data_IF_847851814119
#
_entry.id   IF_847851814119
#
_cell.length_a   1.000
_cell.length_b   1.000
_cell.length_c   1.000
_cell.angle_alpha   90.00
_cell.angle_beta   90.00
_cell.angle_gamma   90.00
#
_symmetry.space_group_name_H-M   'P 1'
#
loop_
_entity.id
_entity.type
_entity.pdbx_description
1 polymer ?
#
# COMPACT_ATOMS: atom_id res chain seq x y z
N UNK A 1 8.69 15.55 -14.64
CA UNK A 1 7.41 15.82 -13.33
C UNK A 1 6.28 14.46 -13.70
N UNK A 2 6.69 13.30 -12.86
CA UNK A 2 5.83 12.57 -12.91
C UNK A 2 4.61 12.68 -12.18
N UNK A 3 3.21 12.48 -11.97
CA UNK A 3 2.41 12.51 -11.49
C UNK A 3 1.87 11.66 -11.05
N UNK A 4 2.29 10.85 -9.44
CA UNK A 4 1.34 10.02 -8.87
C UNK A 4 0.02 10.67 -8.58
N UNK A 5 -0.49 9.68 -9.89
CA UNK A 5 -2.33 9.73 -9.28
C UNK A 5 -2.72 9.44 -8.14
N UNK A 6 -3.63 9.95 -7.47
CA UNK A 6 -4.19 9.63 -5.97
C UNK A 6 -4.59 8.25 -5.82
N UNK A 7 -3.84 7.04 -6.68
CA UNK A 7 -5.18 5.58 -6.11
C UNK A 7 -4.35 4.91 -5.18
N UNK A 8 -4.89 5.87 -4.14
CA UNK A 8 -4.21 5.23 -2.26
C UNK A 8 -5.59 4.89 -1.26
N UNK A 9 -6.45 5.09 -2.23
CA UNK A 9 -8.01 4.90 -1.33
C UNK A 9 -9.37 5.26 -2.29
N UNK A 10 -9.42 6.64 -1.53
CA UNK A 10 -10.47 7.68 -2.08
C UNK A 10 -9.93 8.45 -2.97
N UNK A 11 -10.03 8.30 -4.30
CA UNK A 11 -10.27 9.62 -5.22
C UNK A 11 -10.75 10.30 -4.66
N UNK A 12 -9.65 11.88 -4.76
CA UNK A 12 -10.22 13.17 -4.59
C UNK A 12 -11.16 13.12 -5.44
N UNK A 13 -11.94 14.31 -5.59
CA UNK A 13 -13.05 14.68 -6.57
C UNK A 13 -12.36 15.35 -7.49
N UNK A 14 -12.66 14.45 -9.08
CA UNK A 14 -11.79 14.98 -10.01
C UNK A 14 -12.06 13.76 -11.22
N UNK A 15 -11.68 14.01 -12.30
CA UNK A 15 -12.05 13.17 -13.82
C UNK A 15 -11.16 11.90 -13.98
N UNK A 16 -11.81 10.98 -14.22
CA UNK A 16 -10.87 9.44 -14.34
C UNK A 16 -11.70 9.10 -15.90
N UNK A 17 -10.23 8.69 -16.44
CA UNK A 17 -10.77 7.47 -17.48
C UNK A 17 -11.29 6.23 -17.19
N UNK A 18 -11.98 5.61 -17.23
CA UNK A 18 -12.38 3.87 -17.58
C UNK A 18 -12.23 3.87 -18.74
N UNK A 19 -11.65 2.22 -19.06
CA UNK A 19 -11.48 1.30 -19.93
C UNK A 19 -12.75 0.23 -19.64
N UNK A 20 -13.21 -0.10 -21.08
CA UNK A 20 -14.03 -1.07 -20.77
C UNK A 20 -13.68 -2.54 -21.19
N UNK A 21 -13.81 -3.74 -20.36
CA UNK A 21 -13.89 -4.86 -20.82
C UNK A 21 -13.82 -5.60 -21.85
N UNK A 22 -13.65 -6.74 -22.62
CA UNK A 22 -13.93 -7.54 -23.38
C UNK A 22 -15.46 -7.56 -23.75
N UNK A 23 -16.49 -7.55 -22.66
CA UNK A 23 -17.66 -7.49 -22.68
C UNK A 23 -18.65 -5.91 -22.80
N UNK A 24 -17.69 -5.15 -23.11
CA UNK A 24 -18.63 -3.84 -22.60
C UNK A 24 -18.68 -3.06 -21.62
N UNK A 25 -17.87 -3.75 -20.20
CA UNK A 25 -18.27 -3.31 -18.71
C UNK A 25 -17.29 -2.62 -18.16
N UNK A 26 -17.36 -1.49 -17.84
CA UNK A 26 -16.87 -0.82 -16.90
C UNK A 26 -17.29 -0.84 -15.48
N UNK A 27 -16.04 -0.67 -14.90
CA UNK A 27 -16.51 -1.04 -13.04
C UNK A 27 -15.75 0.01 -12.27
N UNK A 28 -16.38 0.39 -11.06
CA UNK A 28 -15.67 1.62 -10.22
C UNK A 28 -16.10 0.74 -9.01
N UNK A 29 -15.62 1.11 -8.06
CA UNK A 29 -16.02 1.32 -6.86
C UNK A 29 -15.49 2.84 -6.00
N UNK A 30 -16.36 3.13 -5.44
CA UNK A 30 -16.10 4.50 -4.15
C UNK A 30 -16.16 4.07 -2.89
N UNK A 31 -15.47 4.47 -2.37
CA UNK A 31 -15.74 4.21 -0.46
C UNK A 31 -15.76 5.82 0.19
N UNK A 32 -17.04 5.83 0.66
CA UNK A 32 -18.00 7.08 0.99
C UNK A 32 -17.19 7.66 2.38
N UNK A 33 -16.12 7.81 2.75
CA UNK A 33 -15.86 7.89 4.07
C UNK A 33 -15.78 9.26 4.61
N UNK A 34 -15.75 10.40 3.89
CA UNK A 34 -16.00 11.64 4.30
C UNK A 34 -16.82 12.25 3.72
N UNK A 35 -18.19 11.34 2.91
CA UNK A 35 -19.41 11.40 1.97
C UNK A 35 -20.54 12.06 3.32
N UNK A 36 -20.81 13.48 3.08
CA UNK A 36 -21.83 14.08 3.75
C UNK A 36 -23.00 13.35 3.07
N UNK A 37 -24.11 13.51 3.93
CA UNK A 37 -25.36 13.77 3.88
C UNK A 37 -26.44 14.30 2.54
N UNK A 38 -26.72 13.90 1.56
CA UNK A 38 -27.46 14.68 0.66
C UNK A 38 -27.22 14.07 -0.77
N UNK A 39 -27.46 14.75 -1.96
CA UNK A 39 -28.08 13.92 -3.27
C UNK A 39 -26.50 13.95 -4.01
N UNK A 40 -25.97 13.44 -4.24
CA UNK A 40 -24.61 12.66 -4.89
C UNK A 40 -24.83 12.36 -6.50
N UNK A 41 -24.17 12.97 -7.00
CA UNK A 41 -23.86 12.58 -8.83
C UNK A 41 -22.88 12.17 -9.44
N UNK A 42 -22.45 11.04 -9.89
CA UNK A 42 -21.50 10.34 -11.02
C UNK A 42 -22.15 10.99 -12.64
N UNK A 43 -20.79 11.68 -12.79
CA UNK A 43 -20.98 12.55 -14.29
C UNK A 43 -20.14 10.92 -15.12
N UNK A 44 -20.62 10.72 -15.87
CA UNK A 44 -19.86 10.00 -16.96
C UNK A 44 -19.56 10.33 -18.71
N UNK A 45 -18.45 10.30 -19.10
CA UNK A 45 -18.20 11.04 -20.20
C UNK A 45 -17.99 10.22 -20.97
N UNK A 46 -18.65 9.82 -21.86
CA UNK A 46 -18.32 9.11 -23.26
C UNK A 46 -17.56 10.07 -24.44
N UNK A 47 -17.28 9.51 -25.58
CA UNK A 47 -16.64 10.18 -26.70
C UNK A 47 -17.21 11.09 -27.58
N UNK A 48 -18.92 10.71 -27.51
CA UNK A 48 -20.17 11.30 -28.22
C UNK A 48 -21.22 11.52 -27.04
N UNK A 49 -21.12 11.07 -26.00
CA UNK A 49 -22.11 11.41 -25.09
C UNK A 49 -21.81 11.78 -23.25
N UNK A 50 -22.63 12.51 -22.76
CA UNK A 50 -22.46 12.97 -21.58
C UNK A 50 -23.81 12.19 -20.68
N UNK A 51 -23.19 10.87 -19.85
CA UNK A 51 -24.67 10.55 -18.98
C UNK A 51 -24.29 11.00 -17.51
N UNK A 52 -25.49 10.24 -16.68
CA UNK A 52 -24.94 10.91 -15.22
C UNK A 52 -26.04 9.84 -14.28
N UNK A 53 -25.30 9.23 -13.22
CA UNK A 53 -26.36 8.34 -12.40
C UNK A 53 -26.47 9.70 -10.88
N UNK A 54 -27.75 9.31 -10.48
CA UNK A 54 -27.57 10.49 -9.02
C UNK A 54 -28.06 9.54 -7.95
N UNK A 55 -27.78 9.53 -7.00
CA UNK A 55 -28.16 9.37 -5.76
C UNK A 55 -28.16 9.54 -4.18
N UNK A 56 -29.15 9.59 -3.33
CA UNK A 56 -28.87 9.70 -2.01
C UNK A 56 -28.05 8.87 -1.05
N UNK A 57 -27.19 9.96 -0.28
CA UNK A 57 -26.57 9.21 0.60
C UNK A 57 -27.29 9.74 2.02
N UNK A 58 -27.93 8.82 2.76
CA UNK A 58 -28.26 9.56 4.22
C UNK A 58 -27.11 9.33 5.30
N UNK A 59 -27.04 10.50 6.50
CA UNK A 59 -26.03 9.69 7.53
C UNK A 59 -26.64 8.46 8.06
N UNK A 60 -25.65 7.87 8.80
CA UNK A 60 -26.38 6.30 9.38
C UNK A 60 -26.45 7.09 10.89
N UNK A 61 -27.98 7.05 11.50
CA UNK A 61 -28.00 6.94 12.93
C UNK A 61 -28.06 5.86 13.61
N UNK A 62 -27.06 6.26 14.66
CA UNK A 62 -26.92 5.26 15.83
C UNK A 62 -27.85 6.01 16.97
N UNK A 63 -28.49 4.87 17.70
CA UNK A 63 -29.27 4.74 19.25
C UNK A 63 -28.13 4.43 20.43
N UNK A 64 -28.34 5.35 21.46
CA UNK A 64 -27.23 4.54 22.50
C UNK A 64 -25.79 5.46 22.57
N UNK A 65 -26.08 6.49 21.83
CA UNK A 65 -24.59 6.67 21.85
C UNK A 65 -24.09 7.58 23.11
N UNK A 66 -23.08 7.26 23.92
CA UNK A 66 -22.50 8.04 25.08
C UNK A 66 -21.73 9.07 24.97
N UNK A 67 -21.19 10.13 25.64
CA UNK A 67 -20.51 11.44 25.48
C UNK A 67 -20.04 11.80 26.34
N UNK A 68 -18.39 12.15 26.40
CA UNK A 68 -17.73 13.07 26.92
C UNK A 68 -16.49 14.54 26.35
N UNK A 69 -15.98 14.84 27.79
CA UNK A 69 -14.93 16.06 26.78
C UNK A 69 -13.54 15.15 27.26
N UNK A 70 -12.56 15.37 26.38
CA UNK A 70 -11.17 14.97 26.08
C UNK A 70 -10.32 16.17 25.63
N UNK A 71 -11.01 17.38 25.46
CA UNK A 71 -10.47 18.68 25.09
C UNK A 71 -11.78 19.27 23.91
N UNK A 72 -12.23 18.44 22.37
CA UNK A 72 -13.54 18.47 22.24
C UNK A 72 -14.64 17.27 22.90
N UNK A 73 -15.92 17.15 22.54
CA UNK A 73 -16.67 16.45 22.52
C UNK A 73 -16.40 15.41 21.97
N UNK A 74 -16.82 14.32 22.33
CA UNK A 74 -16.17 12.88 22.12
C UNK A 74 -17.36 12.18 22.21
N UNK A 75 -17.94 12.04 21.01
CA UNK A 75 -19.30 10.90 20.95
C UNK A 75 -18.62 9.94 21.29
N UNK A 76 -19.44 8.45 21.76
CA UNK A 76 -19.00 7.03 21.96
C UNK A 76 -19.75 6.42 21.86
N UNK A 77 -19.57 5.30 20.62
CA UNK A 77 -20.08 4.13 20.14
C UNK A 77 -19.72 2.92 21.07
N UNK A 78 -19.84 2.67 21.99
CA UNK A 78 -19.58 1.02 22.96
C UNK A 78 -19.89 0.22 22.12
N UNK A 79 -18.90 -0.29 21.55
CA UNK A 79 -18.84 -1.95 20.95
C UNK A 79 -18.91 -2.75 21.68
N UNK A 80 -18.86 -4.12 21.44
CA UNK A 80 -18.64 -5.55 22.51
C UNK A 80 -17.39 -5.54 22.52
N UNK A 81 -15.99 -5.15 21.85
CA UNK A 81 -14.78 -5.36 22.15
C UNK A 81 -13.79 -4.19 22.19
N UNK A 82 -14.59 -3.12 21.41
CA UNK A 82 -14.05 -1.89 21.55
C UNK A 82 -15.05 -0.70 21.89
N UNK A 83 -14.58 0.42 22.41
CA UNK A 83 -15.35 1.63 22.28
C UNK A 83 -14.52 2.38 21.57
N UNK A 84 -15.87 3.04 20.42
CA UNK A 84 -14.92 4.32 19.32
C UNK A 84 -15.82 5.59 19.87
N UNK A 85 -14.48 6.07 20.19
CA UNK A 85 -14.71 7.68 20.23
C UNK A 85 -14.94 8.20 19.38
N UNK A 86 -15.81 9.75 19.34
CA UNK A 86 -15.60 10.21 18.02
C UNK A 86 -16.35 11.96 17.97
N UNK A 87 -15.43 12.70 17.78
CA UNK A 87 -16.13 14.31 17.56
C UNK A 87 -16.92 14.83 16.86
N UNK A 88 -17.59 15.60 16.95
CA UNK A 88 -18.82 15.92 16.29
C UNK A 88 -18.73 16.67 14.84
N UNK A 89 -17.36 16.47 14.68
CA UNK A 89 -16.64 16.94 13.11
C UNK A 89 -16.39 15.47 12.36
N UNK A 90 -16.08 14.20 12.84
CA UNK A 90 -16.16 12.96 12.73
C UNK A 90 -17.51 12.56 12.05
N UNK A 91 -17.76 11.77 10.99
CA UNK A 91 -18.86 10.63 10.77
C UNK A 91 -19.16 9.49 11.07
N UNK A 92 -20.13 9.16 11.67
CA UNK A 92 -20.72 8.45 12.38
C UNK A 92 -20.37 7.26 11.60
N UNK A 93 -20.85 6.87 10.39
CA UNK A 93 -20.29 5.55 9.88
C UNK A 93 -18.32 5.23 9.70
N UNK A 94 -18.10 6.09 9.47
CA UNK A 94 -16.23 5.93 9.87
C UNK A 94 -15.99 5.66 11.49
N UNK A 95 -17.06 6.02 12.71
CA UNK A 95 -16.58 4.90 14.22
C UNK A 95 -16.92 3.25 13.53
N UNK A 96 -17.54 2.53 12.80
CA UNK A 96 -17.92 1.62 12.66
C UNK A 96 -16.58 1.05 11.64
N UNK A 97 -16.28 1.73 10.52
CA UNK A 97 -15.34 0.85 9.52
C UNK A 97 -14.68 0.54 10.63
N UNK A 98 -13.83 1.80 11.76
CA UNK A 98 -12.30 1.82 12.16
C UNK A 98 -12.72 1.08 13.20
N UNK A 99 -14.20 0.54 14.20
CA UNK A 99 -14.19 -0.79 14.83
C UNK A 99 -14.36 -2.07 14.16
N UNK A 100 -14.76 -2.02 12.82
CA UNK A 100 -14.66 -3.12 12.14
C UNK A 100 -12.97 -3.38 11.41
N UNK A 101 -12.58 -1.94 11.45
CA UNK A 101 -11.13 -2.55 10.84
C UNK A 101 -10.02 -3.24 12.20
N UNK A 102 -10.41 -2.70 13.10
CA UNK A 102 -9.47 -3.04 14.68
C UNK A 102 -9.85 -4.48 14.88
N UNK A 103 -11.19 -5.13 14.91
CA UNK A 103 -11.56 -6.43 15.42
C UNK A 103 -11.32 -7.10 13.87
N UNK A 104 -10.83 -6.70 12.52
CA UNK A 104 -9.94 -7.35 11.94
C UNK A 104 -8.60 -7.53 12.12
N UNK A 105 -8.08 -6.51 12.49
CA UNK A 105 -6.54 -6.66 12.59
C UNK A 105 -6.18 -6.99 13.91
N UNK A 106 -7.32 -7.21 15.15
CA UNK A 106 -6.82 -8.19 16.29
C UNK A 106 -7.04 -9.62 15.22
N UNK A 107 -7.62 -10.12 14.35
CA UNK A 107 -8.04 -11.61 14.07
C UNK A 107 -6.60 -11.73 13.20
N UNK A 108 -6.38 -10.76 12.56
CA UNK A 108 -5.38 -11.03 11.77
C UNK A 108 -3.56 -11.54 12.57
N UNK A 109 -3.65 -10.81 13.85
CA UNK A 109 -2.59 -10.85 13.87
C UNK A 109 -2.65 -11.86 15.11
N UNK A 110 -4.44 -12.46 15.92
CA UNK A 110 -3.93 -13.66 16.90
C UNK A 110 -4.02 -14.73 15.92
N UNK A 111 -3.78 -14.69 14.58
CA UNK A 111 -3.48 -15.89 13.50
C UNK A 111 -1.99 -15.35 13.37
N UNK A 112 -1.22 -14.79 13.47
CA UNK A 112 -0.20 -14.63 13.50
C UNK A 112 1.03 -15.28 14.38
N UNK A 113 0.21 -14.81 16.00
CA UNK A 113 0.93 -15.10 17.01
C UNK A 113 0.31 -16.61 17.25
N UNK A 114 -0.78 -17.14 17.49
CA UNK A 114 -1.19 -18.37 17.42
C UNK A 114 -1.68 -18.00 18.74
N UNK A 115 -2.23 -16.87 19.85
CA UNK A 115 -2.69 -16.90 21.11
C UNK A 115 -4.02 -16.10 20.84
N UNK A 116 -5.15 -15.76 21.29
CA UNK A 116 -5.66 -14.43 21.74
C UNK A 116 -5.55 -13.49 22.21
N UNK A 117 -5.17 -12.60 21.82
CA UNK A 117 -5.04 -11.26 22.87
C UNK A 117 -5.98 -10.61 23.56
N UNK A 118 -7.34 -10.96 23.71
CA UNK A 118 -8.26 -10.59 23.98
C UNK A 118 -8.82 -8.77 23.73
N UNK A 119 -9.58 -8.35 24.62
CA UNK A 119 -9.90 -7.36 25.10
C UNK A 119 -9.19 -6.08 23.95
N UNK A 120 -9.59 -5.07 23.32
CA UNK A 120 -9.02 -4.69 21.98
C UNK A 120 -9.04 -3.18 22.99
N UNK A 121 -8.14 -2.11 22.35
CA UNK A 121 -8.15 -0.48 22.89
C UNK A 121 -9.36 0.20 22.18
N UNK A 122 -9.94 1.45 23.06
CA UNK A 122 -10.73 2.16 22.65
C UNK A 122 -10.00 3.03 21.73
N UNK A 123 -10.81 3.41 20.79
CA UNK A 123 -10.14 4.57 19.55
C UNK A 123 -10.72 5.87 19.55
N UNK A 124 -9.75 6.95 19.73
CA UNK A 124 -10.68 8.38 19.82
C UNK A 124 -10.07 8.90 18.50
N UNK A 125 -11.13 9.15 17.84
CA UNK A 125 -11.37 9.72 16.20
C UNK A 125 -11.53 11.65 16.36
N UNK A 126 -10.78 12.00 16.04
CA UNK A 126 -11.28 13.55 15.30
C UNK A 126 -10.84 14.10 13.87
N UNK A 127 -11.76 15.33 13.82
CA UNK A 127 -11.89 15.66 12.23
C UNK A 127 -10.68 16.22 11.58
N UNK A 128 -9.75 16.60 12.60
CA UNK A 128 -8.54 17.64 11.85
C UNK A 128 -7.57 17.36 12.72
N UNK A 129 -6.17 17.79 12.68
CA UNK A 129 -4.97 17.73 13.32
C UNK A 129 -5.02 19.09 14.77
N UNK A 130 -5.77 19.99 14.41
CA UNK A 130 -6.13 21.06 15.84
C UNK A 130 -6.67 20.33 16.44
N UNK A 131 -7.62 19.40 16.58
CA UNK A 131 -8.45 18.41 17.08
C UNK A 131 -7.24 17.08 17.88
N UNK A 132 -6.76 17.12 17.18
CA UNK A 132 -5.46 16.04 17.79
C UNK A 132 -4.52 16.39 18.79
N UNK A 133 -3.83 17.28 18.11
CA UNK A 133 -2.99 18.44 19.06
C UNK A 133 -3.92 18.58 20.45
N UNK A 134 -5.28 18.71 20.23
CA UNK A 134 -5.93 18.77 21.55
C UNK A 134 -6.14 17.67 22.24
N UNK A 135 -6.19 16.47 21.67
CA UNK A 135 -6.03 15.26 22.67
C UNK A 135 -4.82 14.72 23.20
N UNK A 136 -4.28 14.99 22.69
CA UNK A 136 -2.32 14.69 22.81
C UNK A 136 -2.06 16.04 23.88
N UNK A 137 -2.34 16.90 23.98
CA UNK A 137 -2.54 17.87 25.28
C UNK A 137 -2.94 17.74 27.07
N UNK A 138 -3.80 17.19 26.02
CA UNK A 138 -5.44 16.18 26.75
C UNK A 138 -4.49 14.98 27.92
N UNK A 139 -3.49 14.74 27.37
CA UNK A 139 -3.38 13.18 27.61
C UNK A 139 -2.02 13.11 27.82
N UNK A 140 -1.49 14.26 27.77
CA UNK A 140 0.46 14.68 28.32
C UNK A 140 1.20 14.27 27.42
N UNK A 141 0.55 13.41 26.19
CA UNK A 141 1.68 12.62 24.46
C UNK A 141 2.47 13.93 23.72
N UNK A 142 3.36 13.77 23.83
CA UNK A 142 4.15 15.05 22.44
C UNK A 142 3.91 14.06 20.94
N UNK A 143 2.55 14.24 20.15
CA UNK A 143 2.41 13.76 18.84
C UNK A 143 3.92 14.27 17.79
N UNK A 144 4.26 15.43 17.84
CA UNK A 144 4.70 15.86 17.09
C UNK A 144 4.12 16.11 15.68
N UNK A 145 4.72 14.87 14.74
CA UNK A 145 4.37 15.26 13.26
C UNK A 145 3.35 14.18 13.41
N UNK A 146 3.44 13.24 13.52
CA UNK A 146 2.22 11.59 13.79
C UNK A 146 0.67 11.96 13.33
N UNK A 147 0.17 10.77 12.73
CA UNK A 147 -0.98 10.94 11.93
C UNK A 147 -2.04 10.35 13.49
N UNK A 148 -1.34 9.94 14.28
CA UNK A 148 -2.32 8.90 15.42
C UNK A 148 -1.20 8.77 16.56
N UNK A 149 -1.20 8.14 17.64
CA UNK A 149 -0.26 8.17 18.82
C UNK A 149 -1.42 6.94 19.81
N UNK A 150 -0.54 5.78 19.95
CA UNK A 150 -1.19 4.83 21.75
C UNK A 150 -0.80 5.22 22.22
N UNK A 151 -1.66 4.77 23.96
CA UNK A 151 -1.43 4.99 25.06
C UNK A 151 -1.60 4.14 25.52
N UNK A 152 -1.05 2.91 26.28
CA UNK A 152 -0.77 2.15 27.40
C UNK A 152 -1.88 2.50 28.81
N UNK A 153 -1.47 3.16 29.14
CA UNK A 153 -1.57 3.93 30.73
C UNK A 153 -2.21 5.34 30.89
N UNK A 154 -2.91 5.67 31.99
CA UNK A 154 -3.66 6.89 32.47
C UNK A 154 -4.55 7.04 32.25
N UNK A 155 -5.44 8.20 32.42
CA UNK A 155 -6.82 8.56 31.84
C UNK A 155 -7.02 8.49 30.34
N UNK A 156 -8.16 7.41 30.05
CA UNK A 156 -8.10 7.15 28.83
C UNK A 156 -7.04 6.33 28.23
N UNK A 157 -6.38 5.69 28.22
CA UNK A 157 -5.71 4.81 27.41
C UNK A 157 -6.62 4.12 25.92
N UNK A 158 -5.68 4.01 24.88
CA UNK A 158 -6.31 3.70 23.60
C UNK A 158 -5.73 3.98 22.45
N UNK A 159 -6.07 4.36 21.31
CA UNK A 159 -5.30 4.65 20.31
C UNK A 159 -5.77 6.23 19.44
N UNK A 160 -5.69 6.98 18.80
CA UNK A 160 -5.95 8.40 19.14
C UNK A 160 -5.41 8.16 17.38
N UNK A 161 -6.60 9.12 16.53
CA UNK A 161 -6.24 9.61 15.01
C UNK A 161 -6.73 10.59 15.03
N UNK A 162 -6.66 11.50 13.86
CA UNK A 162 -7.09 12.12 13.12
C UNK A 162 -7.82 11.54 11.66
N UNK A 163 -8.94 12.18 11.35
CA UNK A 163 -10.22 11.38 10.42
C UNK A 163 -10.04 12.30 9.14
N UNK A 164 -9.32 13.12 9.08
CA UNK A 164 -9.49 14.22 7.89
C UNK A 164 -8.03 12.93 6.67
N UNK A 165 -8.00 11.83 6.36
CA UNK A 165 -7.25 11.28 6.00
C UNK A 165 -7.24 10.07 4.77
N UNK A 166 -7.05 9.78 3.92
CA UNK A 166 -7.37 8.91 3.19
C UNK A 166 -7.64 7.24 3.14
N UNK A 167 -8.79 6.61 3.30
CA UNK A 167 -9.16 5.49 3.63
C UNK A 167 -7.89 4.29 4.82
N UNK A 168 -7.24 4.18 3.24
CA UNK A 168 -6.23 3.06 3.73
C UNK A 168 -4.55 3.91 4.36
N UNK A 169 -4.70 4.61 4.50
CA UNK A 169 -4.10 6.03 5.46
C UNK A 169 -4.57 5.83 6.53
N UNK A 170 -5.68 5.83 6.97
CA UNK A 170 -5.90 6.33 8.13
C UNK A 170 -6.17 4.33 9.13
N UNK A 171 -6.48 3.74 7.95
CA UNK A 171 -6.55 2.05 7.99
C UNK A 171 -4.89 1.49 8.58
N UNK A 172 -3.91 2.21 8.27
CA UNK A 172 -2.66 2.08 7.87
C UNK A 172 -2.10 2.12 9.95
N UNK A 173 -2.37 3.85 10.10
CA UNK A 173 -2.07 4.35 10.96
C UNK A 173 -2.76 3.24 12.31
N UNK A 174 -4.16 3.11 12.15
CA UNK A 174 -5.10 2.24 12.72
C UNK A 174 -4.60 1.05 13.38
N UNK A 175 -3.50 0.32 12.59
CA UNK A 175 -3.09 -0.83 12.37
C UNK A 175 -1.63 -0.70 13.13
N UNK A 176 -0.81 0.39 12.91
CA UNK A 176 0.15 0.94 13.72
C UNK A 176 0.10 0.94 14.82
N UNK A 177 -1.07 1.73 15.17
CA UNK A 177 -0.95 2.47 17.00
C UNK A 177 -2.04 0.72 17.23
N UNK A 178 -2.12 0.12 16.60
CA UNK A 178 -2.77 -1.20 17.74
C UNK A 178 -1.87 -2.11 17.52
N UNK A 179 -0.76 -1.79 16.95
CA UNK A 179 0.68 -3.04 17.29
C UNK A 179 1.40 -2.42 18.25
N UNK A 180 1.32 -1.55 18.60
CA UNK A 180 1.58 -1.02 20.15
C UNK A 180 0.91 -1.69 20.89
N UNK A 181 -0.34 -1.38 20.67
CA UNK A 181 -1.14 -2.00 22.00
C UNK A 181 -0.46 -3.68 21.63
N UNK A 182 -0.72 -4.07 20.71
CA UNK A 182 -0.09 -5.65 21.27
C UNK A 182 1.26 -5.73 22.05
N UNK A 183 2.32 -5.43 21.18
CA UNK A 183 3.54 -5.17 21.99
C UNK A 183 3.64 -5.17 23.80
N UNK A 184 2.87 -3.46 23.78
CA UNK A 184 3.00 -3.91 25.29
C UNK A 184 2.23 -4.39 25.96
N UNK A 185 1.13 -5.04 25.34
CA UNK A 185 0.36 -5.84 25.86
C UNK A 185 1.16 -7.50 26.23
N UNK A 186 1.96 -7.86 25.05
CA UNK A 186 2.55 -9.01 24.98
C UNK A 186 4.00 -8.59 26.49
N UNK A 187 4.24 -7.95 25.99
CA UNK A 187 5.50 -7.52 27.09
C UNK A 187 5.62 -7.38 28.56
N UNK A 188 3.87 -6.93 28.74
CA UNK A 188 3.13 -6.43 29.95
C UNK A 188 3.77 -5.36 30.65
N UNK A 189 2.97 -4.80 31.51
CA UNK A 189 3.48 -3.34 32.20
C UNK A 189 4.72 -3.52 33.66
N UNK A 190 4.99 -4.67 33.58
CA UNK A 190 5.71 -4.87 34.71
C UNK A 190 7.48 -4.95 33.93
N UNK A 191 7.48 -5.07 32.28
CA UNK A 191 8.86 -5.38 31.86
C UNK A 191 8.52 -4.53 30.57
N UNK A 192 7.88 -3.52 30.34
CA UNK A 192 7.81 -2.55 29.20
C UNK A 192 8.75 -2.01 29.35
N UNK A 193 9.62 -1.84 30.01
CA UNK A 193 11.09 -0.73 30.29
C UNK A 193 12.03 -1.54 29.35
N UNK A 194 11.70 -3.34 29.00
CA UNK A 194 13.01 -4.01 28.36
C UNK A 194 12.67 -4.21 26.92
N UNK A 195 11.41 -3.59 26.33
CA UNK A 195 10.89 -3.59 25.02
C UNK A 195 11.63 -2.24 24.11
N UNK A 196 12.94 -2.60 23.52
CA UNK A 196 13.90 -2.01 22.97
C UNK A 196 12.78 -0.89 21.49
N UNK A 197 12.70 0.39 21.37
CA UNK A 197 11.92 0.81 20.50
C UNK A 197 11.90 1.03 19.21
N UNK A 198 13.37 0.14 18.54
CA UNK A 198 13.09 -0.32 16.99
C UNK A 198 12.75 -1.52 16.97
N UNK A 199 12.37 -2.40 18.15
CA UNK A 199 11.11 -3.53 18.01
C UNK A 199 9.55 -3.19 18.49
N UNK A 200 9.39 -2.36 18.94
CA UNK A 200 8.32 -1.61 18.61
C UNK A 200 7.29 -1.10 17.42
N UNK A 201 8.38 0.11 17.32
CA UNK A 201 8.51 0.65 15.83
C UNK A 201 8.46 0.11 14.84
N UNK A 202 9.52 -1.45 14.69
CA UNK A 202 9.48 -2.26 13.71
C UNK A 202 8.39 -2.98 13.56
N UNK A 203 7.60 -3.62 14.36
CA UNK A 203 6.54 -4.27 14.48
C UNK A 203 5.42 -3.92 13.88
N UNK A 204 4.98 -2.30 14.60
CA UNK A 204 4.07 -1.43 14.10
C UNK A 204 4.25 -1.16 12.58
N UNK A 205 5.38 -0.84 11.90
CA UNK A 205 5.79 -0.49 10.50
C UNK A 205 5.69 -1.80 9.93
N UNK A 206 5.79 -3.34 10.01
CA UNK A 206 6.38 -4.35 9.39
C UNK A 206 4.45 -4.73 9.44
N UNK A 207 4.04 -5.13 10.54
CA UNK A 207 2.43 -5.28 10.09
C UNK A 207 1.41 -4.46 9.70
N UNK A 208 1.64 -3.05 10.09
CA UNK A 208 0.91 -2.08 8.91
C UNK A 208 0.66 -2.50 7.57
N UNK A 209 1.27 -2.87 6.98
CA UNK A 209 1.94 -2.78 5.54
C UNK A 209 1.13 -4.83 5.20
N UNK A 210 1.66 -5.60 6.09
CA UNK A 210 1.23 -7.02 5.89
C UNK A 210 -0.21 -7.49 5.78
N UNK A 211 -0.21 -6.41 6.83
CA UNK A 211 -2.01 -7.10 7.70
C UNK A 211 -2.96 -6.03 6.42
N UNK A 212 -2.28 -5.34 6.18
CA UNK A 212 -2.80 -4.32 4.75
C UNK A 212 -3.12 -4.91 3.68
N UNK A 213 -2.11 -5.99 3.25
CA UNK A 213 -2.52 -6.57 1.66
C UNK A 213 -3.17 -7.29 2.05
N UNK A 214 -3.76 -7.88 3.08
CA UNK A 214 -5.15 -8.73 3.14
C UNK A 214 -6.25 -7.66 2.40
N UNK A 215 -6.40 -7.38 2.44
CA UNK A 215 -7.36 -6.06 1.64
C UNK A 215 -6.96 -5.93 0.50
N UNK A 216 -7.98 -5.75 -0.61
CA UNK A 216 -7.37 -4.53 -2.13
C UNK A 216 -7.04 -3.40 -1.35
N UNK A 217 -5.44 -3.03 -1.54
CA UNK A 217 -4.81 -2.09 -0.92
C UNK A 217 -3.40 -1.92 -2.91
N UNK A 218 -3.96 -0.92 -3.20
CA UNK A 218 -3.31 -0.43 -4.46
C UNK A 218 -2.28 -0.04 -4.45
N UNK A 219 -1.85 -0.42 -5.31
CA UNK A 219 -0.10 -0.55 -5.59
C UNK A 219 1.08 0.30 -4.63
N UNK A 220 0.51 1.83 -4.85
CA UNK A 220 1.31 2.56 -4.36
C UNK A 220 1.56 2.76 -2.66
N UNK A 221 0.45 2.05 -2.40
CA UNK A 221 0.66 1.58 -0.67
C UNK A 221 2.03 0.52 -0.13
N UNK A 222 2.22 0.12 -1.32
CA UNK A 222 3.45 -0.51 -1.03
C UNK A 222 4.98 0.31 -1.54
N UNK A 223 4.66 1.65 -2.03
CA UNK A 223 5.99 2.15 -2.64
C UNK A 223 6.79 2.72 -1.06
N UNK A 224 6.17 3.26 0.24
CA UNK A 224 6.68 3.27 1.12
C UNK A 224 7.19 2.59 2.21
N UNK A 225 6.45 0.72 1.69
CA UNK A 225 7.63 0.01 1.95
C UNK A 225 8.74 -0.31 1.14
N UNK A 226 8.84 -0.20 -0.18
CA UNK A 226 10.06 -0.16 -0.76
C UNK A 226 11.06 0.68 -1.02
N UNK A 227 10.67 1.97 -0.62
CA UNK A 227 11.64 2.95 -0.14
C UNK A 227 11.95 2.68 1.13
N UNK A 228 11.59 2.63 2.13
CA UNK A 228 12.43 2.15 3.90
C UNK A 228 13.40 0.83 3.23
N UNK A 229 13.12 0.24 2.37
CA UNK A 229 14.07 -1.02 2.45
C UNK A 229 15.02 -0.26 1.42
N UNK A 230 14.91 -0.15 0.61
CA UNK A 230 16.03 0.68 -0.56
C UNK A 230 16.83 1.63 0.39
N UNK A 231 16.74 2.40 1.25
CA UNK A 231 17.16 3.17 1.96
C UNK A 231 18.02 2.82 3.16
N UNK A 232 17.19 1.67 4.00
CA UNK A 232 17.88 1.04 4.82
C UNK A 232 19.21 0.38 4.33
N UNK A 233 18.44 -0.11 2.88
CA UNK A 233 19.76 -0.94 2.29
C UNK A 233 20.95 -0.44 1.71
N UNK A 234 20.58 1.12 1.52
CA UNK A 234 21.44 2.02 0.67
C UNK A 234 22.83 2.52 2.12
N UNK A 235 21.83 2.44 3.67
CA UNK A 235 22.57 2.57 4.59
C UNK A 235 23.59 1.99 5.32
N UNK A 236 23.15 0.66 5.20
CA UNK A 236 23.73 -0.67 5.14
C UNK A 236 24.79 -0.69 4.62
N UNK A 237 24.97 -0.56 3.05
CA UNK A 237 25.92 -0.80 2.25
C UNK A 237 27.18 0.58 2.34
N UNK A 238 26.73 1.72 2.93
CA UNK A 238 27.24 2.79 2.63
C UNK A 238 28.45 2.80 4.23
N UNK A 239 28.09 2.03 5.21
CA UNK A 239 28.05 2.16 6.56
C UNK A 239 27.59 2.77 7.38
N UNK A 240 26.65 3.37 7.05
CA UNK A 240 25.85 4.59 7.47
C UNK A 240 24.43 4.46 8.59
N UNK A 241 24.42 2.75 8.94
CA UNK A 241 23.03 1.95 8.92
C UNK A 241 24.22 2.49 11.02
N UNK A 242 22.21 2.95 11.93
CA UNK A 242 22.92 2.63 13.42
C UNK A 242 22.85 1.02 13.61
N UNK A 243 23.84 1.38 15.12
CA UNK A 243 23.53 0.14 16.22
C UNK A 243 22.63 0.10 16.08
N UNK A 244 22.14 -0.81 16.83
CA UNK A 244 20.70 -1.39 17.27
C UNK A 244 20.86 -0.79 18.62
N UNK A 245 21.19 -0.60 19.64
CA UNK A 245 21.89 -0.61 20.90
C UNK A 245 21.53 1.10 20.97
N UNK A 246 21.89 2.12 19.51
CA UNK A 246 21.62 3.55 19.65
C UNK A 246 19.74 3.22 19.32
N UNK A 247 18.99 2.86 18.75
CA UNK A 247 17.46 2.56 18.40
C UNK A 247 16.66 2.03 19.44
N UNK A 248 17.50 1.28 20.77
CA UNK A 248 16.65 1.30 21.70
C UNK A 248 15.93 1.93 22.59
N UNK A 249 16.56 3.20 22.65
CA UNK A 249 16.27 4.04 23.54
C UNK A 249 14.91 5.04 23.14
N UNK A 250 13.96 4.86 23.51
CA UNK A 250 12.79 5.81 23.13
C UNK A 250 13.13 7.25 23.36
N UNK A 251 13.83 7.98 24.53
CA UNK A 251 13.92 9.49 24.69
C UNK A 251 15.57 9.61 23.61
N UNK A 252 16.29 8.94 22.70
CA UNK A 252 16.88 9.34 21.85
C UNK A 252 16.15 9.15 20.36
N UNK A 253 15.26 8.27 20.71
CA UNK A 253 14.67 8.21 19.14
C UNK A 253 14.13 9.36 19.33
N UNK A 254 12.94 9.76 20.29
CA UNK A 254 12.10 10.99 20.10
C UNK A 254 13.03 12.10 20.26
N UNK A 255 14.45 12.45 20.44
CA UNK A 255 14.97 13.63 20.04
C UNK A 255 16.43 13.74 18.86
N UNK A 256 15.64 12.71 18.40
CA UNK A 256 16.13 12.81 16.91
C UNK A 256 15.41 14.03 15.87
N UNK A 257 16.19 14.75 14.86
CA UNK A 257 15.75 15.54 14.13
C UNK A 257 16.41 16.60 13.05
N UNK A 258 17.47 15.35 12.62
CA UNK A 258 17.87 15.24 11.34
C UNK A 258 16.74 14.90 10.54
N UNK A 259 16.17 14.91 9.03
CA UNK A 259 15.03 14.42 9.14
C UNK A 259 14.97 13.41 8.04
N UNK A 260 16.92 12.48 7.83
CA UNK A 260 17.18 11.53 7.06
C UNK A 260 17.37 10.61 8.57
N UNK A 261 17.97 11.13 9.30
CA UNK A 261 18.38 10.11 10.55
C UNK A 261 17.27 9.50 11.62
N UNK A 262 15.68 10.48 11.38
CA UNK A 262 14.77 10.12 11.36
C UNK A 262 13.82 9.14 10.24
N UNK A 263 14.04 9.31 9.44
CA UNK A 263 13.34 8.54 8.17
C UNK A 263 14.23 7.12 9.05
N UNK A 264 15.48 7.26 8.35
CA UNK A 264 16.72 5.97 8.81
C UNK A 264 15.94 5.18 9.74
N UNK A 265 15.89 5.72 11.11
CA UNK A 265 15.55 4.68 12.32
C UNK A 265 14.27 4.03 12.33
N UNK A 266 12.96 4.56 11.37
CA UNK A 266 12.09 3.68 11.37
C UNK A 266 12.19 2.44 9.80
N UNK A 267 12.58 3.02 8.89
CA UNK A 267 13.61 2.19 7.67
C UNK A 267 13.85 1.29 8.47
N UNK A 268 15.42 1.17 9.14
CA UNK A 268 16.05 0.38 10.07
C UNK A 268 15.30 -0.58 10.55
N UNK A 269 14.51 0.18 11.33
CA UNK A 269 13.42 -1.32 12.51
C UNK A 269 12.56 -2.10 11.48
N UNK A 270 11.87 -1.33 10.64
CA UNK A 270 11.18 -1.88 9.17
C UNK A 270 12.13 -2.90 8.93
N UNK A 271 13.06 -3.12 8.24
CA UNK A 271 14.47 -3.77 7.88
C UNK A 271 14.33 -4.81 8.85
N UNK A 272 14.80 -4.21 10.08
CA UNK A 272 15.23 -5.18 10.61
C UNK A 272 13.71 -6.77 11.65
N UNK A 273 12.92 -6.03 11.82
CA UNK A 273 11.70 -6.68 11.83
C UNK A 273 11.07 -7.68 10.52
N UNK A 274 11.56 -6.83 9.13
CA UNK A 274 11.56 -8.34 8.18
C UNK A 274 12.35 -9.16 7.94
N UNK A 275 13.94 -8.88 8.63
CA UNK A 275 14.66 -9.79 8.80
C UNK A 275 14.19 -11.26 9.76
N UNK A 276 13.94 -10.43 10.88
CA UNK A 276 13.40 -11.91 12.01
C UNK A 276 12.23 -12.34 10.70
N UNK A 277 11.60 -12.07 10.45
CA UNK A 277 10.35 -12.67 9.95
C UNK A 277 10.14 -13.59 8.47
N UNK A 278 11.53 -12.94 8.23
CA UNK A 278 11.77 -14.01 6.39
C UNK A 278 12.86 -15.12 7.15
N UNK A 279 13.75 -14.49 7.89
CA UNK A 279 14.73 -15.76 8.34
C UNK A 279 14.18 -16.86 9.60
N UNK A 280 13.76 -16.24 10.74
CA UNK A 280 13.16 -17.25 11.56
C UNK A 280 11.46 -17.47 11.76
N UNK A 281 11.01 -17.08 10.54
CA UNK A 281 9.48 -16.82 10.90
C UNK A 281 8.63 -15.96 10.89
N UNK A 282 7.40 -15.81 10.63
CA UNK A 282 6.37 -14.68 10.68
C UNK A 282 6.07 -14.19 12.42
N UNK A 283 5.84 -15.16 13.22
CA UNK A 283 5.61 -14.99 14.60
C UNK A 283 7.26 -14.87 15.36
N UNK A 284 8.03 -14.68 15.04
CA UNK A 284 9.68 -14.48 15.42
C UNK A 284 9.50 -13.23 16.05
N UNK A 285 8.84 -12.30 16.20
CA UNK A 285 9.24 -10.44 16.73
C UNK A 285 8.26 -10.44 18.01
N UNK A 286 7.14 -11.37 17.76
CA UNK A 286 6.15 -11.67 18.48
C UNK A 286 6.39 -12.88 19.85
N UNK A 287 7.54 -13.97 19.52
CA UNK A 287 7.65 -14.82 20.28
C UNK A 287 9.03 -13.89 21.18
N UNK A 288 10.04 -13.01 20.55
CA UNK A 288 10.59 -12.28 21.08
C UNK A 288 10.41 -11.44 22.13
N UNK A 289 9.13 -10.50 22.05
CA UNK A 289 8.25 -9.85 22.88
C UNK A 289 7.91 -10.48 24.42
N UNK A 290 7.42 -12.19 23.93
CA UNK A 290 6.75 -12.74 24.93
C UNK A 290 8.13 -13.43 25.96
N UNK A 291 9.08 -13.54 25.52
CA UNK A 291 10.52 -14.08 26.20
C UNK A 291 11.00 -13.06 27.08
N UNK A 292 10.70 -11.35 26.46
CA UNK A 292 11.09 -10.29 27.07
C UNK A 292 10.02 -10.17 28.17
N UNK A 293 8.23 -10.57 28.23
CA UNK A 293 7.85 -10.94 28.99
C UNK A 293 8.16 -11.72 30.09
N UNK A 294 8.45 -12.30 29.97
CA UNK A 294 9.39 -13.43 31.57
C UNK A 294 10.48 -12.74 32.05
N UNK A 295 10.66 -11.33 31.89
CA UNK A 295 11.65 -10.83 32.32
C UNK A 295 13.04 -10.69 31.60
N UNK A 296 13.79 -11.84 30.75
CA UNK A 296 14.56 -11.36 30.09
C UNK A 296 15.16 -9.69 29.47
N UNK A 297 16.10 -9.70 29.56
CA UNK A 297 16.55 -8.46 28.79
C UNK A 297 17.03 -9.11 26.95
N UNK A 298 17.17 -7.86 26.82
CA UNK A 298 17.12 -8.09 24.73
C UNK A 298 18.50 -9.19 24.66
N UNK A 299 19.55 -9.07 24.99
CA UNK A 299 20.39 -9.90 24.25
C UNK A 299 20.11 -11.39 24.94
N UNK A 300 19.37 -11.71 26.16
CA UNK A 300 18.72 -12.88 26.07
C UNK A 300 17.74 -13.56 25.65
N UNK A 301 16.98 -12.33 25.43
CA UNK A 301 15.78 -12.67 24.54
C UNK A 301 15.82 -13.11 22.94
N UNK A 302 16.96 -12.02 22.76
CA UNK A 302 17.38 -13.67 21.39
C UNK A 302 17.98 -14.69 21.22
N UNK A 303 19.37 -14.40 22.07
CA UNK A 303 19.68 -15.87 22.60
C UNK A 303 18.51 -16.88 22.81
N UNK A 304 17.36 -16.43 23.56
CA UNK A 304 16.47 -17.83 23.96
C UNK A 304 15.66 -18.19 22.45
N UNK A 305 15.05 -16.95 21.93
CA UNK A 305 14.34 -17.10 20.63
C UNK A 305 14.97 -17.43 19.50
N UNK A 306 15.76 -16.58 18.88
CA UNK A 306 16.35 -17.02 17.95
C UNK A 306 18.12 -17.27 17.53
N UNK A 307 18.34 -17.87 18.92
CA UNK A 307 19.60 -18.45 19.35
C UNK A 307 20.69 -18.00 18.81
N UNK A 308 20.75 -16.50 18.72
CA UNK A 308 21.83 -15.76 18.34
C UNK A 308 22.09 -14.79 19.76
N UNK A 309 23.63 -14.46 19.50
CA UNK A 309 23.73 -13.36 20.25
C UNK A 309 23.38 -12.09 20.07
N UNK A 310 23.26 -11.00 20.63
CA UNK A 310 23.04 -9.74 20.40
C UNK A 310 23.58 -8.87 19.04
N UNK A 311 25.39 -9.30 19.20
CA UNK A 311 26.39 -9.43 18.01
C UNK A 311 25.75 -9.83 16.76
N UNK A 312 25.98 -10.88 17.28
CA UNK A 312 25.85 -12.01 15.47
C UNK A 312 24.43 -11.69 15.07
N UNK A 313 22.81 -10.93 15.91
CA UNK A 313 22.17 -10.99 15.23
C UNK A 313 21.95 -9.57 14.39
N UNK A 314 22.47 -8.65 15.18
CA UNK A 314 23.17 -7.54 14.52
C UNK A 314 24.10 -7.77 13.16
N UNK A 315 25.00 -8.32 12.84
CA UNK A 315 25.72 -8.77 11.87
C UNK A 315 25.07 -9.42 10.86
N UNK A 316 24.00 -10.36 11.37
CA UNK A 316 23.58 -11.22 10.32
C UNK A 316 22.47 -9.97 9.46
N UNK A 317 22.08 -9.04 10.46
CA UNK A 317 20.81 -8.25 9.93
C UNK A 317 21.22 -7.36 8.87
N UNK A 318 22.63 -6.87 9.34
CA UNK A 318 23.69 -5.79 8.31
C UNK A 318 24.03 -6.93 7.07
N UNK A 319 24.46 -7.77 7.26
CA UNK A 319 24.86 -8.84 5.74
C UNK A 319 23.30 -9.19 5.23
N UNK A 320 22.28 -9.51 5.71
CA UNK A 320 21.51 -9.78 5.03
C UNK A 320 20.65 -8.60 4.59
N UNK A 321 20.14 -7.44 4.70
CA UNK A 321 20.36 -6.34 4.31
C UNK A 321 20.85 -5.81 3.14
N UNK A 322 22.14 -5.72 3.30
CA UNK A 322 22.88 -5.06 2.36
C UNK A 322 22.81 -6.72 1.19
N UNK A 323 22.74 -7.63 1.11
CA UNK A 323 21.92 -8.15 0.04
C UNK A 323 20.73 -8.83 -0.65
N UNK A 324 19.97 -8.04 0.00
CA UNK A 324 18.52 -8.62 0.13
C UNK A 324 17.59 -7.70 -0.91
N UNK A 325 16.79 -8.12 -1.62
CA UNK A 325 16.13 -8.31 -2.59
C UNK A 325 14.82 -8.59 -2.45
N UNK A 326 13.68 -7.83 -2.38
CA UNK A 326 12.75 -7.89 -2.38
C UNK A 326 11.89 -8.78 -3.64
N UNK A 327 11.48 -10.26 -3.80
CA UNK A 327 10.91 -11.34 -4.37
C UNK A 327 9.71 -10.98 -5.52
N UNK A 328 8.66 -10.11 -4.85
CA UNK A 328 7.76 -9.27 -5.55
C UNK A 328 8.20 -8.58 -7.35
N UNK A 329 9.17 -7.54 -6.09
CA UNK A 329 10.07 -6.68 -7.32
C UNK A 329 10.40 -7.45 -8.03
N UNK A 330 11.48 -8.56 -7.54
CA UNK A 330 12.39 -8.87 -8.86
C UNK A 330 11.12 -9.52 -9.68
N UNK A 331 10.57 -10.81 -9.31
CA UNK A 331 9.45 -11.23 -10.60
C UNK A 331 9.20 -10.25 -11.37
N UNK A 332 8.78 -8.85 -10.96
CA UNK A 332 7.50 -7.86 -10.94
C UNK A 332 9.01 -7.04 -12.19
N UNK A 333 10.02 -7.15 -12.21
CA UNK A 333 11.02 -6.57 -13.28
C UNK A 333 11.24 -7.26 -13.99
N UNK A 334 11.72 -8.51 -14.03
CA UNK A 334 11.94 -9.80 -14.82
C UNK A 334 10.55 -9.36 -15.70
N UNK A 335 9.63 -9.94 -15.41
CA UNK A 335 8.15 -9.59 -16.32
C UNK A 335 7.78 -8.41 -17.14
N UNK A 336 8.65 -7.23 -16.59
CA UNK A 336 8.56 -6.36 -16.78
C UNK A 336 10.11 -5.89 -18.32
N UNK A 337 10.76 -6.53 -17.73
CA UNK A 337 11.55 -6.38 -19.02
C UNK A 337 11.48 -7.06 -20.18
N UNK A 338 10.48 -8.47 -20.36
CA UNK A 338 10.01 -9.40 -21.26
C UNK A 338 8.66 -8.55 -21.69
N UNK A 339 7.91 -7.68 -21.17
CA UNK A 339 6.84 -6.93 -21.68
C UNK A 339 7.55 -5.16 -22.88
N UNK A 340 8.30 -4.85 -21.57
CA UNK A 340 9.09 -3.90 -22.46
C UNK A 340 10.07 -3.94 -23.75
N UNK A 341 10.14 -5.40 -23.67
CA UNK A 341 11.32 -5.88 -24.95
C UNK A 341 9.85 -6.41 -26.12
N UNK A 342 8.67 -6.49 -26.47
CA UNK A 342 7.67 -6.83 -26.75
C UNK A 342 6.57 -5.77 -27.52
N UNK A 343 6.53 -4.61 -26.35
CA UNK A 343 6.37 -3.19 -26.70
C UNK A 343 7.57 -2.58 -27.82
N UNK A 344 8.45 -2.66 -27.26
CA UNK A 344 9.55 -2.19 -28.37
C UNK A 344 9.23 -2.95 -29.79
N UNK A 345 9.57 -3.87 -29.55
CA UNK A 345 9.02 -4.49 -31.39
C UNK A 345 7.88 -3.97 -31.78
N UNK A 346 6.74 -3.91 -31.13
CA UNK A 346 5.65 -3.46 -31.72
C UNK A 346 5.73 -2.19 -31.90
N UNK A 347 6.53 -1.32 -30.95
CA UNK A 347 7.01 0.20 -31.91
C UNK A 347 7.87 0.38 -33.31
N UNK A 348 8.62 -0.72 -33.26
CA UNK A 348 9.51 -0.80 -34.77
C UNK A 348 8.31 -1.18 -35.75
N UNK A 349 7.55 -1.86 -35.80
CA UNK A 349 6.42 -1.96 -36.72
C UNK A 349 5.79 -1.03 -36.90
N UNK A 350 4.87 0.22 -36.00
CA UNK A 350 4.81 1.18 -36.30
C UNK A 350 5.60 2.64 -36.70
N UNK A 351 7.00 2.00 -36.49
CA UNK A 351 8.06 3.00 -37.45
C UNK A 351 8.16 3.00 -38.55
N UNK A 352 8.30 1.16 -39.06
CA UNK A 352 8.38 0.94 -40.06
C UNK A 352 7.36 0.74 -41.02
N UNK A 353 6.17 1.17 -40.45
CA UNK A 353 5.07 1.26 -41.42
C UNK A 353 5.25 2.91 -42.29
N UNK A 354 5.05 3.68 -40.75
CA UNK A 354 4.85 5.52 -41.07
C UNK A 354 5.95 5.47 -42.03
N UNK A 355 7.00 5.43 -41.54
CA UNK A 355 7.90 5.35 -43.11
C UNK A 355 8.10 4.72 -44.44
N UNK A 356 7.62 4.03 -44.45
CA UNK A 356 6.46 3.03 -45.56
C UNK A 356 5.00 3.72 -46.07
N UNK A 357 4.18 4.43 -45.52
CA UNK A 357 3.60 5.48 -46.08
C UNK A 357 3.70 6.60 -46.24
N UNK A 358 4.96 6.85 -45.81
CA UNK A 358 5.80 8.72 -46.36
C UNK A 358 6.50 8.00 -47.32
N UNK A 359 6.74 6.79 -48.12
CA UNK A 359 7.54 6.59 -49.00
C UNK A 359 7.06 6.50 -50.23
N UNK A 360 7.82 6.59 -51.46
CA UNK A 360 7.58 6.15 -52.60
C UNK A 360 7.04 4.34 -53.03
N UNK A 361 6.01 4.00 -52.78
CA UNK A 361 5.50 2.39 -52.79
C UNK A 361 6.21 1.59 -53.86
N UNK A 362 7.05 0.22 -53.62
CA UNK A 362 7.60 -0.57 -55.33
C UNK A 362 7.24 -1.95 -54.40
N UNK A 363 6.57 -2.31 -53.21
CA UNK A 363 6.03 -3.38 -53.03
C UNK A 363 4.59 -2.90 -51.89
N UNK A 364 4.18 -3.55 -51.74
CA UNK A 364 2.52 -3.40 -50.64
C UNK A 364 2.71 -4.58 -49.77
N UNK A 365 2.95 -5.93 -50.77
CA UNK A 365 2.01 -7.26 -50.18
C UNK A 365 3.34 -8.09 -49.25
N UNK A 366 4.39 -8.06 -49.90
CA UNK A 366 5.54 -8.60 -49.00
C UNK A 366 5.70 -7.58 -47.43
N UNK A 367 5.74 -6.63 -47.34
CA UNK A 367 6.07 -5.43 -46.55
C UNK A 367 5.09 -6.18 -45.43
N UNK A 368 3.34 -5.70 -45.57
CA UNK A 368 2.28 -5.99 -44.72
C UNK A 368 2.69 -8.14 -44.13
N UNK A 369 2.54 -8.80 -44.80
CA UNK A 369 2.97 -10.07 -44.80
C UNK A 369 3.99 -9.88 -43.70
N UNK A 370 5.35 -9.15 -43.85
CA UNK A 370 5.94 -9.20 -42.70
C UNK A 370 5.51 -8.64 -41.39
N UNK A 371 5.02 -7.41 -41.01
CA UNK A 371 4.44 -6.85 -40.34
C UNK A 371 3.31 -7.96 -39.63
N UNK A 372 2.64 -8.77 -40.24
CA UNK A 372 1.41 -9.61 -39.43
C UNK A 372 2.15 -10.66 -38.93
N UNK A 373 3.30 -11.50 -39.31
CA UNK A 373 3.98 -12.13 -38.69
C UNK A 373 4.96 -11.54 -38.09
N UNK A 374 5.19 -10.64 -37.55
CA UNK A 374 6.21 -9.95 -36.62
C UNK A 374 5.49 -9.57 -35.60
N UNK A 375 3.98 -8.99 -35.72
CA UNK A 375 3.03 -8.95 -34.89
C UNK A 375 2.43 -10.41 -34.12
N UNK A 376 2.31 -11.19 -35.31
CA UNK A 376 1.58 -13.12 -34.28
C UNK A 376 2.45 -12.83 -33.60
N UNK A 377 4.42 -12.98 -33.90
CA UNK A 377 5.53 -13.44 -33.12
C UNK A 377 5.10 -12.69 -31.62
N UNK A 378 4.91 -11.58 -31.74
CA UNK A 378 5.00 -10.78 -30.09
C UNK A 378 3.71 -11.31 -29.44
N UNK A 379 2.49 -11.49 -30.23
CA UNK A 379 1.31 -12.24 -29.19
C UNK A 379 1.60 -13.38 -29.07
N UNK A 380 2.08 -14.35 -29.67
CA UNK A 380 2.79 -15.57 -29.08
C UNK A 380 3.72 -15.51 -27.93
N UNK A 381 4.80 -14.95 -28.28
CA UNK A 381 5.84 -14.58 -26.84
C UNK A 381 5.15 -14.67 -25.48
N UNK A 382 3.82 -13.19 -25.67
CA UNK A 382 3.45 -13.27 -24.27
C UNK A 382 2.70 -14.08 -24.06
N UNK A 383 2.26 -15.08 -24.78
CA UNK A 383 1.99 -16.37 -24.02
C UNK A 383 2.60 -17.36 -22.98
N UNK A 384 3.55 -17.59 -23.63
CA UNK A 384 4.89 -18.29 -22.90
C UNK A 384 5.18 -17.36 -21.85
N UNK A 385 4.96 -15.89 -21.91
CA UNK A 385 5.35 -15.10 -20.37
C UNK A 385 4.04 -15.44 -19.24
N UNK A 386 4.72 -15.84 -18.22
CA UNK A 386 4.10 -16.28 -16.96
C UNK A 386 4.06 -14.99 -16.42
N UNK A 387 2.55 -13.92 -15.80
CA UNK A 387 2.98 -12.72 -15.33
C UNK A 387 2.80 -13.20 -13.45
N UNK A 388 3.74 -12.14 -12.66
CA UNK A 388 2.76 -12.42 -11.23
C UNK A 388 1.71 -12.26 -10.85
N UNK A 389 0.96 -12.58 -10.21
CA UNK A 389 -0.07 -12.27 -9.61
C UNK A 389 -1.16 -11.42 -9.71
N UNK A 390 0.04 -10.10 -9.03
CA UNK A 390 -0.46 -8.57 -9.39
C UNK A 390 -0.61 -8.10 -10.29
N UNK A 391 -0.21 -8.85 -11.27
CA UNK A 391 0.04 -7.87 -12.82
C UNK A 391 -1.00 -8.95 -13.74
N UNK A 392 -2.15 -9.44 -13.43
CA UNK A 392 -2.54 -10.31 -14.58
C UNK A 392 -3.65 -9.45 -15.53
N UNK A 393 -3.79 -8.41 -14.82
CA UNK A 393 -4.82 -7.39 -15.73
C UNK A 393 -3.69 -6.96 -16.44
N UNK A 394 -2.70 -6.42 -16.35
CA UNK A 394 -2.14 -5.83 -17.19
C UNK A 394 -1.55 -6.73 -18.21
N UNK A 395 -1.23 -7.76 -17.76
CA UNK A 395 -1.28 -9.03 -18.96
C UNK A 395 -2.03 -8.98 -19.59
N UNK A 396 -3.50 -9.60 -19.10
CA UNK A 396 -4.69 -9.30 -20.25
C UNK A 396 -4.97 -8.01 -21.11
N UNK A 397 -4.34 -7.11 -20.45
CA UNK A 397 -4.68 -5.60 -21.72
C UNK A 397 -3.61 -6.05 -22.32
N UNK A 398 -2.01 -6.34 -22.21
CA UNK A 398 -1.20 -6.44 -23.03
C UNK A 398 -1.52 -7.90 -24.20
N UNK A 399 -2.51 -8.83 -23.95
CA UNK A 399 -2.94 -9.78 -24.76
C UNK A 399 -3.89 -9.12 -25.48
N UNK A 400 -4.82 -8.37 -25.42
CA UNK A 400 -5.79 -7.50 -25.72
C UNK A 400 -5.11 -6.51 -26.79
N UNK A 401 -4.08 -5.58 -26.42
CA UNK A 401 -3.59 -4.64 -27.66
C UNK A 401 -2.87 -5.58 -28.49
N UNK A 402 -1.91 -6.62 -28.30
CA UNK A 402 -1.32 -7.58 -29.27
C UNK A 402 -2.18 -8.30 -30.18
N UNK A 403 -3.30 -8.50 -29.92
CA UNK A 403 -4.26 -9.14 -30.57
C UNK A 403 -5.09 -7.90 -31.45
N UNK A 404 -5.27 -7.14 -31.34
CA UNK A 404 -5.71 -5.98 -31.90
C UNK A 404 -4.83 -5.43 -33.03
N UNK A 405 -3.14 -5.64 -32.49
CA UNK A 405 -2.04 -5.50 -33.71
C UNK A 405 -2.58 -6.46 -34.83
N UNK A 406 -2.11 -7.47 -34.29
CA UNK A 406 -2.57 -8.62 -35.46
C UNK A 406 -3.74 -8.69 -36.37
N UNK A 407 -4.96 -8.28 -35.76
CA UNK A 407 -5.96 -8.08 -36.66
C UNK A 407 -6.04 -7.00 -37.29
N UNK A 408 -5.25 -5.44 -37.01
CA UNK A 408 -5.21 -4.54 -37.56
C UNK A 408 -4.40 -4.48 -38.72
N UNK A 409 -3.51 -5.08 -38.92
CA UNK A 409 -2.25 -5.16 -39.85
C UNK A 409 -2.62 -6.16 -40.74
N UNK A 410 -3.80 -7.46 -40.46
CA UNK A 410 -4.56 -8.83 -41.29
C UNK A 410 -5.48 -8.06 -41.88
N UNK A 411 -6.33 -6.47 -41.53
CA UNK A 411 -7.18 -5.96 -42.55
C UNK A 411 -6.60 -4.98 -43.56
N UNK A 412 -5.25 -4.55 -43.04
CA UNK A 412 -4.26 -3.78 -43.94
C UNK A 412 -3.48 -4.58 -44.98
N UNK A 413 -3.08 -5.82 -44.60
CA UNK A 413 -2.99 -7.18 -45.89
C UNK A 413 -4.03 -7.04 -46.62
N UNK A 414 -5.23 -7.62 -46.17
CA UNK A 414 -6.24 -7.55 -46.63
C UNK A 414 -7.12 -6.61 -47.42
N UNK A 415 -6.38 -5.27 -47.72
CA UNK A 415 -7.25 -4.05 -48.26
C UNK A 415 -8.23 -3.74 -47.74
N UNK A 416 -8.57 -4.22 -46.81
CA UNK A 416 -10.03 -4.01 -45.76
C UNK A 416 -10.21 -2.72 -45.58
N UNK A 417 -9.60 -1.70 -46.15
CA UNK A 417 -8.96 -0.26 -45.20
C UNK A 417 -9.70 0.46 -43.98
N UNK A 418 -11.39 0.57 -44.60
CA UNK A 418 -12.53 0.66 -43.33
C UNK A 418 -12.59 -0.09 -42.41
N UNK A 419 -12.64 -1.68 -42.23
CA UNK A 419 -12.85 -2.05 -41.02
C UNK A 419 -11.40 -1.90 -40.61
N UNK A 420 -9.93 -1.75 -40.84
CA UNK A 420 -8.75 -1.55 -40.51
C UNK A 420 -8.87 0.16 -39.52
N UNK A 421 -9.52 0.92 -40.12
CA UNK A 421 -9.64 2.60 -39.41
C UNK A 421 -10.61 2.25 -38.26
N UNK A 422 -11.49 1.47 -38.36
CA UNK A 422 -12.33 1.58 -37.16
C UNK A 422 -11.89 0.77 -36.11
N UNK A 423 -10.67 -0.18 -35.73
CA UNK A 423 -9.98 -0.63 -34.87
C UNK A 423 -8.76 0.76 -34.38
N UNK A 424 -8.77 1.93 -34.91
CA UNK A 424 -7.41 2.68 -34.57
C UNK A 424 -7.98 3.12 -33.17
N UNK A 425 -8.98 3.69 -32.90
CA UNK A 425 -9.70 4.22 -31.47
C UNK A 425 -9.10 3.23 -30.45
N UNK A 426 -9.44 2.07 -30.96
CA UNK A 426 -9.60 1.00 -29.74
C UNK A 426 -8.17 0.63 -29.10
N UNK A 427 -7.41 0.33 -30.29
CA UNK A 427 -5.57 0.48 -30.73
C UNK A 427 -5.17 1.22 -29.86
N UNK A 428 -5.50 2.60 -29.74
CA UNK A 428 -4.82 3.80 -29.51
C UNK A 428 -5.45 3.32 -27.65
N UNK A 429 -6.73 3.27 -27.92
CA UNK A 429 -6.79 3.32 -26.17
C UNK A 429 -6.32 2.51 -25.73
N UNK A 430 -6.00 1.15 -25.90
CA UNK A 430 -5.68 -0.30 -24.94
C UNK A 430 -3.69 0.30 -25.14
N UNK A 431 -3.28 0.84 -26.26
CA UNK A 431 -1.55 1.03 -25.81
C UNK A 431 -1.43 2.05 -24.88
N UNK A 432 -2.70 3.39 -24.92
CA UNK A 432 -2.71 4.26 -24.24
C UNK A 432 -2.67 3.87 -22.71
N UNK A 433 -3.65 2.78 -22.16
CA UNK A 433 -4.06 2.20 -20.87
C UNK A 433 -2.79 1.48 -20.62
N UNK A 434 -2.24 0.63 -21.78
CA UNK A 434 -0.91 -0.48 -21.30
C UNK A 434 -0.04 0.22 -20.51
N UNK A 435 0.69 1.33 -21.59
CA UNK A 435 1.97 2.52 -21.44
C UNK A 435 1.52 3.29 -20.12
N UNK A 436 0.36 3.26 -19.72
CA UNK A 436 -0.08 4.44 -18.27
C UNK A 436 0.08 3.41 -17.35
N UNK A 437 -0.10 2.02 -17.37
CA UNK A 437 -0.57 0.75 -16.11
C UNK A 437 1.03 1.03 -16.11
N UNK A 438 1.91 0.33 -17.05
CA UNK A 438 3.02 -0.08 -16.54
C UNK A 438 3.93 1.27 -16.08
N UNK A 439 3.86 2.36 -16.26
CA UNK A 439 4.56 3.74 -15.78
C UNK A 439 4.14 3.79 -14.34
N UNK A 440 3.12 3.41 -13.84
CA UNK A 440 2.39 3.57 -12.57
C UNK A 440 3.02 2.31 -11.57
N UNK A 441 3.37 1.33 -12.06
CA UNK A 441 3.69 -0.04 -11.57
C UNK A 441 5.23 0.45 -11.17
N UNK A 442 6.08 0.66 -12.73
CA UNK A 442 7.53 1.05 -12.68
C UNK A 442 7.68 1.98 -11.22
N UNK A 443 6.96 3.10 -11.08
CA UNK A 443 6.98 4.00 -9.95
C UNK A 443 6.80 3.66 -8.64
N UNK A 444 5.59 2.61 -8.72
CA UNK A 444 5.02 1.93 -7.35
C UNK A 444 6.62 1.16 -6.92
N UNK A 445 7.12 0.57 -7.40
CA UNK A 445 8.24 -0.88 -7.50
C UNK A 445 9.43 -0.21 -7.43
N UNK A 446 9.39 1.26 -7.30
CA UNK A 446 11.04 2.15 -7.49
C UNK A 446 11.93 1.61 -8.17
N UNK A 447 11.45 1.25 -9.65
CA UNK A 447 11.80 0.46 -10.87
C UNK A 447 12.24 2.61 -11.58
N UNK A 448 13.49 1.98 -12.29
CA UNK A 448 14.05 2.74 -13.18
C UNK A 448 13.54 2.56 -14.40
#
# INVERSE_FOLDING_TARGET
MGWITKAEYSYAPGSYRLYANKAGIAEWKRYGIQDVEGNWKVKLGFDNRNESVSYGLQQLKLSGLTWFYLGPRMNGLIGPEAGVFFSDDVHVALALDVQARLELASSQVEEVIGVPLGSLPDVYLVGDQKNLDLLSRATLVNIGWEGGYYRSRGFKPGIYIKANLLRAELESILVHEYLHHVNHKLVGLKHESNLPRWLDEGIASFYEYELGLKRPRPAAFRKPMLSSADDAKAAALSGTIFPLSALESGNEWNNRSDLYEVSLQYDQAYMTVRFMTETFGVSSPFTLLQEIATGADLPLALQTTLKLTYEDFELQFVNWLSSWEDPERTRTNVYFQSLNHLMNETQEIYDQRDDYLNSAPIDRYETYEKWVSDAEKIAKELTDITPPESLQDIHYDATVCFDLLVRWLTLEKSNSINAANDLIPELDSRKNLLGSSLHNIKIVNNLK
#
